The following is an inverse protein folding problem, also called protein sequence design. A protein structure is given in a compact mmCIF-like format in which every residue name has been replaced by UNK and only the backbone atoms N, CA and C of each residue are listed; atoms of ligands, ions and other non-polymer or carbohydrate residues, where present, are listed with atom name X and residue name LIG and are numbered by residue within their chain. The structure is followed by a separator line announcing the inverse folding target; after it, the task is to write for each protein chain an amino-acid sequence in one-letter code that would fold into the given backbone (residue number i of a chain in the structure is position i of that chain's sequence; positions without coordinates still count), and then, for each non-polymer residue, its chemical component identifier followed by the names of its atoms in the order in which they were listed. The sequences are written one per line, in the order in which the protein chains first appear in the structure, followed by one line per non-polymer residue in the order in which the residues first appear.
data_IF_624577708880
#
_entry.id   IF_624577708880
#
_cell.length_a   1.000
_cell.length_b   1.000
_cell.length_c   1.000
_cell.angle_alpha   90.00
_cell.angle_beta   90.00
_cell.angle_gamma   90.00
#
_symmetry.space_group_name_H-M   'P 1'
#
loop_
_entity.id
_entity.type
_entity.pdbx_description
1 polymer ?
#
# COMPACT_ATOMS: atom_id res chain seq x y z
N UNK A 1 9.92 14.77 -13.53
CA UNK A 1 8.33 14.85 -13.48
C UNK A 1 8.54 13.55 -11.88
N UNK A 2 7.60 14.61 -10.97
CA UNK A 2 7.76 14.11 -9.57
C UNK A 2 7.64 12.69 -8.90
N UNK A 3 6.43 12.35 -9.71
CA UNK A 3 5.75 11.24 -9.78
C UNK A 3 6.07 9.79 -10.57
N UNK A 4 7.08 9.86 -10.93
CA UNK A 4 7.28 8.87 -11.81
C UNK A 4 8.17 8.07 -11.41
N UNK A 5 8.56 7.24 -9.71
CA UNK A 5 8.66 6.46 -9.62
C UNK A 5 7.15 5.48 -9.36
N UNK A 6 6.13 5.90 -8.67
CA UNK A 6 5.03 5.74 -8.30
C UNK A 6 4.53 5.32 -10.16
N UNK A 7 4.36 6.14 -11.20
CA UNK A 7 3.09 5.40 -11.89
C UNK A 7 4.43 4.16 -12.49
N UNK A 8 5.45 4.15 -12.10
CA UNK A 8 6.06 2.97 -13.00
C UNK A 8 5.74 1.80 -11.53
N UNK A 9 5.59 1.52 -10.46
CA UNK A 9 5.44 0.53 -9.68
C UNK A 9 3.56 0.55 -9.96
N UNK A 10 2.93 1.44 -10.22
CA UNK A 10 1.66 1.07 -10.41
C UNK A 10 1.32 0.46 -12.14
N UNK A 11 1.90 0.67 -13.20
CA UNK A 11 2.90 0.19 -14.13
C UNK A 11 2.73 -1.62 -14.06
N UNK A 12 4.19 -1.64 -13.26
CA UNK A 12 4.60 -2.83 -12.66
C UNK A 12 3.25 -4.00 -12.18
N UNK A 13 2.19 -3.29 -11.18
CA UNK A 13 1.64 -3.92 -10.87
C UNK A 13 0.24 -4.10 -11.61
N UNK A 14 0.33 -3.83 -13.12
CA UNK A 14 -0.60 -4.41 -14.03
C UNK A 14 -2.18 -3.12 -14.21
N UNK A 15 -1.63 -2.14 -13.54
CA UNK A 15 -2.50 -0.57 -13.79
C UNK A 15 -2.16 -0.10 -14.99
N UNK A 16 -2.97 0.75 -15.95
CA UNK A 16 -2.94 1.06 -17.07
C UNK A 16 -2.92 2.59 -16.74
N UNK A 17 -1.98 3.41 -16.54
CA UNK A 17 -1.72 4.60 -16.52
C UNK A 17 -1.39 5.21 -17.63
N UNK A 18 -1.88 6.56 -18.03
CA UNK A 18 -2.08 7.26 -19.37
C UNK A 18 -1.49 9.05 -18.82
N UNK A 19 -0.57 9.29 -18.80
CA UNK A 19 -0.07 10.46 -18.79
C UNK A 19 -0.37 11.93 -20.10
N UNK A 20 -1.37 12.61 -19.92
CA UNK A 20 -1.21 13.79 -20.71
C UNK A 20 -1.23 15.43 -19.91
N UNK A 21 -0.59 15.96 -20.82
CA UNK A 21 0.17 17.46 -19.83
C UNK A 21 -0.41 17.88 -18.53
N UNK A 22 -1.66 18.01 -17.68
CA UNK A 22 -1.50 18.25 -16.40
C UNK A 22 -2.80 17.12 -16.12
N UNK A 23 -3.10 15.75 -16.26
CA UNK A 23 -3.84 14.87 -16.25
C UNK A 23 -3.47 13.39 -15.96
N UNK A 24 -3.40 12.97 -15.01
CA UNK A 24 -2.87 11.64 -15.40
C UNK A 24 -4.30 10.57 -14.82
N UNK A 25 -4.37 9.77 -15.46
CA UNK A 25 -5.42 8.71 -15.80
C UNK A 25 -5.44 7.62 -15.34
N UNK A 26 -5.76 6.63 -14.58
CA UNK A 26 -5.54 5.09 -13.78
C UNK A 26 -6.45 4.42 -14.08
N UNK A 27 -6.49 3.69 -15.12
CA UNK A 27 -7.61 2.04 -15.08
C UNK A 27 -6.83 0.94 -14.32
N UNK A 28 -7.83 0.47 -13.92
CA UNK A 28 -7.90 -1.14 -13.44
C UNK A 28 -8.45 -1.93 -14.37
N UNK A 29 -8.42 -3.13 -14.19
CA UNK A 29 -9.07 -4.28 -15.38
C UNK A 29 -9.80 -5.14 -13.60
N UNK A 30 -9.13 -5.02 -12.57
CA UNK A 30 -9.34 -5.87 -11.38
C UNK A 30 -8.41 -6.78 -11.26
N UNK A 31 -7.69 -6.97 -11.92
CA UNK A 31 -6.23 -8.04 -11.80
C UNK A 31 -4.95 -7.13 -11.62
N UNK A 32 -4.45 -7.44 -10.14
CA UNK A 32 -3.29 -6.84 -9.94
C UNK A 32 -1.94 -7.42 -9.38
N UNK A 33 -1.08 -7.31 -9.47
CA UNK A 33 0.15 -8.13 -9.17
C UNK A 33 1.05 -7.76 -8.19
N UNK A 34 1.52 -8.31 -7.14
CA UNK A 34 2.57 -7.69 -6.00
C UNK A 34 3.83 -7.12 -6.83
N UNK A 35 4.10 -5.67 -6.00
CA UNK A 35 5.24 -5.71 -6.67
C UNK A 35 6.09 -4.80 -5.34
N UNK A 36 7.64 -5.54 -5.31
CA UNK A 36 8.32 -5.13 -4.66
C UNK A 36 8.73 -3.50 -4.27
N UNK A 37 9.08 -2.82 -3.62
CA UNK A 37 9.36 -1.42 -3.58
C UNK A 37 10.48 -1.36 -1.89
N UNK A 38 11.29 -0.07 -2.62
CA UNK A 38 12.27 0.07 -1.31
C UNK A 38 12.15 1.48 -1.65
N UNK A 39 12.02 2.34 -0.50
CA UNK A 39 11.62 3.70 -0.30
C UNK A 39 13.33 4.08 -0.27
N UNK A 40 13.23 5.40 -0.90
CA UNK A 40 14.71 5.61 -1.49
C UNK A 40 14.47 7.54 -1.57
N UNK A 41 15.77 8.49 -1.44
CA UNK A 41 15.38 9.41 -1.60
C UNK A 41 15.05 10.30 -2.98
N UNK A 42 14.09 11.08 -3.36
CA UNK A 42 14.14 11.31 -4.69
C UNK A 42 14.82 11.61 -5.25
N UNK A 43 15.03 11.16 -6.86
CA UNK A 43 14.08 10.71 -7.13
C UNK A 43 13.63 9.22 -7.31
N UNK A 44 13.84 8.79 -5.90
CA UNK A 44 13.37 7.00 -6.17
C UNK A 44 12.09 7.12 -5.48
N UNK A 45 11.71 5.84 -4.76
CA UNK A 45 10.15 5.58 -4.35
C UNK A 45 10.45 6.64 -3.03
N UNK A 46 9.22 7.24 -3.23
CA UNK A 46 8.48 8.31 -1.55
C UNK A 46 8.02 7.21 -0.65
N UNK A 47 8.71 7.16 0.67
CA UNK A 47 8.58 7.08 1.83
C UNK A 47 6.86 6.88 2.38
N UNK A 48 6.27 8.86 1.73
CA UNK A 48 4.71 8.67 1.76
C UNK A 48 3.85 7.86 1.42
N UNK A 49 4.27 7.02 0.53
CA UNK A 49 3.61 6.39 -0.58
C UNK A 49 3.63 4.72 -0.11
N UNK A 50 4.38 4.40 0.41
CA UNK A 50 4.93 3.06 1.09
C UNK A 50 3.71 2.40 1.81
N UNK A 51 2.91 2.78 3.00
CA UNK A 51 1.57 2.15 3.44
C UNK A 51 0.65 2.16 2.40
N UNK A 52 0.29 2.92 1.65
CA UNK A 52 -0.49 2.61 0.64
C UNK A 52 -0.27 1.60 0.12
N UNK A 53 0.77 1.50 -0.84
CA UNK A 53 1.33 0.43 -1.62
C UNK A 53 1.59 -1.41 -1.01
N UNK A 54 1.46 -1.35 0.13
CA UNK A 54 1.74 -2.34 1.25
C UNK A 54 0.53 -2.66 1.27
N UNK A 55 -0.71 -1.66 1.60
CA UNK A 55 -2.69 -2.04 1.26
C UNK A 55 -2.63 -2.77 -0.18
N UNK A 56 -2.64 -2.06 -1.23
CA UNK A 56 -2.19 -2.79 -2.53
C UNK A 56 -1.97 -4.05 -2.46
N UNK A 57 -0.96 -4.65 -2.03
CA UNK A 57 -0.32 -5.75 -2.27
C UNK A 57 -0.69 -6.47 -1.45
N UNK A 58 -1.41 -6.35 -0.27
CA UNK A 58 -2.16 -7.15 0.49
C UNK A 58 -3.35 -7.84 -0.48
N UNK A 59 -4.12 -7.42 -1.53
CA UNK A 59 -4.86 -8.20 -2.52
C UNK A 59 -4.77 -8.50 -3.55
N UNK A 60 -3.28 -7.70 -4.02
CA UNK A 60 -2.73 -8.25 -5.90
C UNK A 60 -2.21 -9.58 -5.24
N UNK A 61 -2.05 -10.34 -6.39
CA UNK A 61 -1.36 -11.57 -6.77
C UNK A 61 -0.05 -11.80 -6.43
N UNK A 62 0.60 -12.28 -5.72
CA UNK A 62 2.24 -12.80 -5.59
C UNK A 62 2.49 -12.38 -4.02
N UNK A 63 3.48 -12.42 -4.02
CA UNK A 63 4.40 -12.02 -2.89
C UNK A 63 5.07 -10.65 -3.00
N UNK A 64 5.46 -10.13 -2.14
CA UNK A 64 6.22 -8.80 -2.33
C UNK A 64 7.25 -9.01 -1.23
N UNK A 65 7.99 -8.01 -1.50
CA UNK A 65 8.82 -7.46 0.03
C UNK A 65 8.82 -5.99 -0.28
N UNK A 66 8.56 -5.21 0.83
CA UNK A 66 8.43 -3.62 1.33
C UNK A 66 9.91 -3.32 2.45
N UNK A 67 10.51 -2.44 1.92
CA UNK A 67 12.03 -2.34 2.29
C UNK A 67 11.87 -0.92 2.53
N UNK A 68 11.98 -0.40 3.94
CA UNK A 68 11.62 0.99 4.09
C UNK A 68 13.16 1.65 4.58
N UNK A 69 13.90 2.28 3.90
CA UNK A 69 15.09 2.78 4.27
C UNK A 69 15.22 4.56 4.62
N UNK A 70 14.09 5.22 4.61
CA UNK A 70 14.15 6.57 4.54
C UNK A 70 14.47 6.51 6.60
N UNK A 71 13.21 6.36 6.72
CA UNK A 71 12.69 5.90 8.36
C UNK A 71 12.66 5.34 8.79
N UNK A 72 13.09 5.23 10.15
CA UNK A 72 12.55 3.71 11.14
C UNK A 72 10.77 3.95 11.74
N UNK A 73 10.20 2.93 12.10
CA UNK A 73 8.82 2.59 13.04
C UNK A 73 8.01 3.06 11.22
N UNK A 74 8.23 2.71 10.78
CA UNK A 74 7.06 3.68 9.76
C UNK A 74 6.17 2.08 9.05
N UNK A 75 6.03 1.04 10.02
CA UNK A 75 5.02 -0.31 10.35
C UNK A 75 4.36 -0.46 10.90
N UNK A 76 3.92 0.81 11.45
CA UNK A 76 2.93 0.98 12.49
C UNK A 76 1.43 0.59 12.24
N UNK A 77 1.70 0.54 10.79
CA UNK A 77 0.09 0.64 9.88
C UNK A 77 -0.22 -1.02 9.60
N UNK A 78 0.93 -2.15 9.67
CA UNK A 78 0.97 -3.18 9.11
C UNK A 78 0.06 -3.97 10.34
N UNK A 79 -0.03 -3.78 11.48
CA UNK A 79 -0.67 -4.29 12.77
C UNK A 79 -2.46 -4.36 12.10
N UNK A 80 -3.04 -3.16 11.70
CA UNK A 80 -3.59 -2.96 11.80
C UNK A 80 -4.81 -3.55 10.39
N UNK A 81 -3.38 -3.62 9.27
CA UNK A 81 -4.13 -4.10 8.01
C UNK A 81 -4.05 -5.80 8.53
N UNK A 82 -2.78 -6.56 9.44
CA UNK A 82 -3.09 -7.88 9.89
C UNK A 82 -4.38 -8.20 10.84
N UNK A 83 -5.38 -7.29 11.51
CA UNK A 83 -6.49 -7.28 12.01
C UNK A 83 -7.63 -7.20 10.84
N UNK A 84 -7.26 -6.34 9.50
CA UNK A 84 -8.35 -7.09 8.45
C UNK A 84 -8.37 -8.34 7.96
N UNK A 85 -7.03 -9.33 8.05
CA UNK A 85 -7.06 -10.61 7.40
C UNK A 85 -6.07 -10.40 6.41
N UNK A 86 -4.75 -9.17 6.49
CA UNK A 86 -3.90 -9.24 5.60
C UNK A 86 -2.58 -10.47 6.02
N UNK A 87 -1.52 -10.69 5.56
CA UNK A 87 -0.46 -11.65 5.69
C UNK A 87 0.61 -10.73 5.42
N UNK A 88 1.41 -10.05 6.70
CA UNK A 88 2.22 -9.83 6.16
C UNK A 88 3.49 -9.92 8.00
N UNK A 89 4.88 -10.05 7.22
CA UNK A 89 6.24 -10.73 8.35
C UNK A 89 6.78 -9.70 7.86
N UNK A 90 7.32 -8.86 9.56
CA UNK A 90 8.40 -7.66 9.41
C UNK A 90 8.97 -8.01 10.36
N UNK A 91 10.60 -8.34 9.36
CA UNK A 91 12.19 -8.34 9.30
C UNK A 91 12.88 -7.39 9.56
N UNK A 92 13.35 -6.59 10.55
CA UNK A 92 13.87 -5.29 10.78
C UNK A 92 12.54 -3.51 10.07
N UNK A 93 13.82 -3.73 8.34
CA UNK A 93 13.06 -2.64 7.98
C UNK A 93 12.68 -3.11 6.38
N UNK A 94 12.33 -4.43 6.92
CA UNK A 94 11.38 -4.99 5.05
C UNK A 94 10.08 -5.64 5.82
N UNK A 95 8.83 -5.46 5.07
CA UNK A 95 7.72 -6.32 5.27
C UNK A 95 7.90 -6.98 3.83
N UNK A 96 7.48 -8.28 4.23
CA UNK A 96 6.75 -9.26 3.22
C UNK A 96 5.44 -9.72 3.48
N UNK A 97 4.62 -9.46 2.45
CA UNK A 97 3.62 -9.21 2.20
C UNK A 97 3.26 -10.62 1.11
N UNK A 98 1.87 -11.26 1.29
CA UNK A 98 1.54 -12.53 1.05
C UNK A 98 -0.17 -11.60 0.68
N UNK A 99 -0.26 -11.82 -0.94
CA UNK A 99 -1.26 -11.08 -1.18
C UNK A 99 -2.24 -11.96 -1.86
N UNK A 100 -3.18 -11.33 -2.18
CA UNK A 100 -3.98 -12.66 -2.51
C UNK A 100 -5.13 -12.68 -1.69
N UNK A 101 -5.54 -12.42 -0.66
CA UNK A 101 -6.05 -11.73 1.04
C UNK A 101 -7.31 -11.26 0.66
N UNK A 102 -8.63 -11.96 1.29
CA UNK A 102 -9.66 -11.54 0.83
C UNK A 102 -9.83 -10.66 2.35
N UNK A 103 -9.68 -9.34 2.67
CA UNK A 103 -9.48 -8.70 3.49
C UNK A 103 -10.93 -8.32 4.18
N UNK A 104 -11.14 -8.16 5.53
CA UNK A 104 -12.30 -8.09 6.50
C UNK A 104 -12.26 -7.02 7.26
N UNK A 105 -13.25 -6.81 7.32
CA UNK A 105 -14.13 -5.43 8.42
C UNK A 105 -13.61 -5.49 9.44
N UNK A 106 -12.74 -4.77 9.96
CA UNK A 106 -12.24 -4.60 11.57
C UNK A 106 -12.40 -2.78 12.00
N UNK A 107 -12.54 -3.26 13.26
CA UNK A 107 -12.33 -2.14 14.15
C UNK A 107 -10.56 -1.72 14.01
N UNK A 108 -9.90 -0.57 13.10
CA UNK A 108 -8.45 -0.47 13.48
C UNK A 108 -8.52 1.25 13.85
N UNK A 109 -7.40 1.73 14.33
CA UNK A 109 -6.96 2.33 14.46
C UNK A 109 -5.70 3.17 13.60
N UNK A 110 -6.32 4.27 13.19
CA UNK A 110 -5.46 5.26 12.23
C UNK A 110 -4.25 6.23 13.18
N UNK A 111 -3.31 5.93 13.07
CA UNK A 111 -2.45 6.23 14.42
C UNK A 111 -1.45 7.79 13.46
N UNK A 112 -1.20 8.01 11.83
CA UNK A 112 -0.99 8.90 11.38
C UNK A 112 -1.57 8.98 10.35
N UNK A 113 -1.48 10.01 9.47
CA UNK A 113 -1.55 10.41 8.26
C UNK A 113 -1.78 9.53 7.05
N UNK A 114 -0.49 8.97 6.95
CA UNK A 114 -0.08 7.62 6.03
C UNK A 114 -0.80 6.35 6.75
N UNK A 115 -1.18 6.32 7.95
CA UNK A 115 -1.40 4.81 8.43
C UNK A 115 -3.16 4.94 7.39
N UNK A 116 -3.92 6.37 8.05
CA UNK A 116 -4.85 6.92 7.49
C UNK A 116 -5.23 6.09 6.79
N UNK A 117 -4.52 6.64 5.13
CA UNK A 117 -4.98 6.54 4.06
C UNK A 117 -4.76 5.12 3.53
N UNK A 118 -3.65 4.41 3.96
CA UNK A 118 -3.61 3.09 3.92
C UNK A 118 -4.81 2.04 4.28
N UNK A 119 -5.26 2.49 5.22
CA UNK A 119 -6.25 1.64 5.89
C UNK A 119 -7.86 2.16 5.36
N UNK A 120 -7.72 3.59 4.74
CA UNK A 120 -8.80 3.64 3.77
C UNK A 120 -9.08 2.99 2.71
N UNK A 121 -8.08 2.94 1.86
CA UNK A 121 -7.69 1.74 1.02
C UNK A 121 -7.91 0.60 1.55
N UNK A 122 -7.31 -0.07 2.25
CA UNK A 122 -7.59 -1.52 2.56
C UNK A 122 -9.15 -1.44 2.98
N UNK A 123 -9.47 -0.46 3.32
CA UNK A 123 -11.41 -0.41 3.86
C UNK A 123 -12.17 -1.17 2.48
N UNK A 124 -11.68 0.09 1.36
CA UNK A 124 -12.35 -0.25 0.29
C UNK A 124 -12.96 -1.46 -0.43
N UNK A 125 -11.67 -2.47 -0.23
CA UNK A 125 -11.55 -4.05 -0.59
C UNK A 125 -11.65 -4.72 0.16
N UNK A 126 -12.06 -4.56 1.34
CA UNK A 126 -12.56 -5.31 2.47
C UNK A 126 -14.09 -5.46 2.14
N UNK A 127 -14.85 -6.80 2.78
CA UNK A 127 -15.67 -7.45 3.22
C UNK A 127 -16.02 -6.78 4.84
N UNK A 128 -17.23 -6.57 4.64
CA UNK A 128 -18.26 -6.18 5.94
C UNK A 128 -17.48 -4.48 6.23
N UNK A 129 -17.94 -3.82 7.55
CA UNK A 129 -17.48 -2.73 7.78
C UNK A 129 -16.50 -2.83 8.45
N UNK A 130 -15.68 -1.51 8.02
CA UNK A 130 -14.31 -1.54 8.76
C UNK A 130 -14.78 -0.15 9.54
N UNK A 131 -14.31 -0.20 10.77
CA UNK A 131 -14.55 1.41 11.63
C UNK A 131 -13.06 2.07 11.86
N UNK A 132 -12.38 2.92 11.33
CA UNK A 132 -11.27 4.01 11.40
C UNK A 132 -11.34 4.72 12.74
N UNK A 133 -10.88 4.75 13.21
CA UNK A 133 -10.75 5.48 14.81
C UNK A 133 -9.86 6.56 14.13
N UNK A 134 -9.61 7.39 14.91
CA UNK A 134 -8.54 8.71 15.06
C UNK A 134 -7.67 8.37 13.82
N UNK A 135 -8.47 9.16 12.65
CA UNK A 135 -8.24 9.78 11.30
C UNK A 135 -7.54 11.16 11.51
N UNK A 136 -6.97 11.45 11.08
CA UNK A 136 -6.24 12.72 10.89
C UNK A 136 -6.01 13.41 9.52
#
# INVERSE_FOLDING_TARGET
DKMISIINKLREAGVEVIESDNIVTVKSNGTLKSVSIETAPFPGFPTDMQAQFMALNTIAEGVSEIKETIFENRFIHVQELIRMGADIKINQNTAVVRGGKMLEGASVMATDLRASASLVLAALSAKWTTVIDRIY
#
